data_IF_909045148698
#
_entry.id   IF_909045148698
#
_cell.length_a   1.000
_cell.length_b   1.000
_cell.length_c   1.000
_cell.angle_alpha   90.00
_cell.angle_beta   90.00
_cell.angle_gamma   90.00
#
_symmetry.space_group_name_H-M   'P 1'
#
loop_
_entity.id
_entity.type
_entity.pdbx_description
1 polymer ?
#
# COMPACT_ATOMS: atom_id res chain seq x y z
N UNK A 1 -14.37 -4.00 -16.52
CA UNK A 1 -12.53 -4.33 -16.93
C UNK A 1 -11.55 -3.70 -16.28
N UNK A 2 -11.90 -2.27 -15.82
CA UNK A 2 -11.17 -1.70 -15.05
C UNK A 2 -10.97 -2.12 -13.07
N UNK A 3 -12.11 -2.66 -12.84
CA UNK A 3 -12.59 -3.15 -11.36
C UNK A 3 -11.63 -4.10 -11.00
N UNK A 4 -11.26 -5.23 -11.56
CA UNK A 4 -10.28 -6.47 -11.57
C UNK A 4 -9.12 -5.72 -11.58
N UNK A 5 -8.37 -4.54 -12.42
CA UNK A 5 -7.16 -4.41 -12.00
C UNK A 5 -7.15 -3.23 -10.72
N UNK A 6 -8.41 -2.60 -10.17
CA UNK A 6 -8.29 -1.40 -9.27
C UNK A 6 -7.78 -2.94 -8.37
N UNK A 7 -8.61 -3.82 -8.12
CA UNK A 7 -8.45 -4.46 -6.92
C UNK A 7 -7.37 -5.64 -7.04
N UNK A 8 -6.74 -5.66 -7.74
CA UNK A 8 -5.58 -6.07 -8.03
C UNK A 8 -3.81 -5.07 -7.57
N UNK A 9 -4.54 -3.78 -7.93
CA UNK A 9 -3.56 -2.66 -7.74
C UNK A 9 -4.00 -2.45 -5.53
N UNK A 10 -4.90 -2.97 -5.22
CA UNK A 10 -5.29 -2.42 -3.59
C UNK A 10 -4.08 -3.41 -2.99
N UNK A 11 -4.47 -4.83 -3.61
CA UNK A 11 -3.88 -5.90 -3.00
C UNK A 11 -1.99 -5.95 -3.11
N UNK A 12 -1.46 -5.07 -3.91
CA UNK A 12 -0.18 -4.67 -4.77
C UNK A 12 0.20 -3.28 -3.27
N UNK A 13 -0.24 -2.90 -3.00
CA UNK A 13 -0.30 -1.78 -2.17
C UNK A 13 -0.18 -2.62 -0.67
N UNK A 14 -1.56 -3.35 -0.54
CA UNK A 14 -1.34 -4.14 1.04
C UNK A 14 -0.15 -4.69 0.84
N UNK A 15 0.83 -5.48 -0.34
CA UNK A 15 1.94 -6.18 -0.18
C UNK A 15 3.33 -4.83 -0.34
N UNK A 16 3.10 -3.58 -0.41
CA UNK A 16 3.92 -2.73 -0.48
C UNK A 16 5.26 -2.77 -1.86
N UNK A 17 4.49 -3.89 -2.77
CA UNK A 17 4.74 -3.60 -4.15
C UNK A 17 4.10 -2.39 -5.23
N UNK A 18 4.71 -1.98 -5.10
CA UNK A 18 3.91 -0.37 -5.88
C UNK A 18 4.44 -0.37 -7.32
N UNK A 19 5.25 -1.12 -7.83
CA UNK A 19 5.87 -1.26 -9.36
C UNK A 19 4.63 -1.91 -9.71
N UNK A 20 4.39 -3.10 -9.33
CA UNK A 20 3.04 -3.47 -10.17
C UNK A 20 2.00 -2.88 -9.80
N UNK A 21 1.71 -2.07 -8.68
CA UNK A 21 0.65 -1.52 -8.09
C UNK A 21 0.38 -0.15 -9.75
N UNK A 22 1.73 0.26 -10.09
CA UNK A 22 2.07 1.25 -11.24
C UNK A 22 1.63 0.92 -12.58
N UNK A 23 1.16 -0.57 -12.54
CA UNK A 23 1.03 -1.70 -14.21
C UNK A 23 -0.35 -1.21 -14.03
N UNK A 24 -0.34 -2.04 -12.80
CA UNK A 24 -2.48 -2.24 -12.75
C UNK A 24 -2.80 -0.41 -13.20
N UNK A 25 -2.55 0.17 -12.55
CA UNK A 25 -3.30 1.44 -12.09
C UNK A 25 -3.37 2.11 -13.74
N UNK A 26 -2.59 1.49 -14.41
CA UNK A 26 -1.91 2.70 -16.24
C UNK A 26 -2.99 1.93 -17.03
N UNK A 27 -3.02 0.59 -16.64
CA UNK A 27 -4.03 -0.16 -17.52
C UNK A 27 -5.51 0.18 -16.98
N UNK A 28 -5.99 1.05 -16.04
CA UNK A 28 -7.32 1.23 -15.37
C UNK A 28 -7.20 2.66 -16.30
N UNK A 29 -6.05 3.50 -15.93
CA UNK A 29 -6.31 4.73 -16.83
C UNK A 29 -6.71 4.42 -18.59
N UNK A 30 -5.68 3.54 -19.16
CA UNK A 30 -5.75 3.46 -20.49
C UNK A 30 -7.56 2.56 -20.55
N UNK A 31 -7.99 1.40 -20.07
CA UNK A 31 -9.29 1.14 -20.03
C UNK A 31 -10.24 2.44 -19.62
N UNK A 32 -10.25 3.28 -19.23
CA UNK A 32 -10.97 4.61 -18.69
C UNK A 32 -11.12 5.26 -19.60
N UNK A 33 -11.86 5.53 -20.79
CA UNK A 33 -12.25 6.02 -21.63
C UNK A 33 -12.92 7.50 -21.18
N UNK A 34 -13.64 7.74 -20.06
CA UNK A 34 -14.26 8.97 -18.83
C UNK A 34 -13.25 9.13 -18.14
N UNK A 35 -13.35 10.17 -17.61
CA UNK A 35 -12.82 10.57 -16.57
C UNK A 35 -12.47 9.37 -15.26
N UNK A 36 -11.36 9.40 -14.67
CA UNK A 36 -10.87 8.80 -13.33
C UNK A 36 -11.69 9.39 -12.48
N UNK A 37 -12.14 8.02 -11.68
CA UNK A 37 -13.24 8.86 -10.19
C UNK A 37 -11.47 9.18 -9.48
N UNK A 38 -12.36 9.83 -8.58
CA UNK A 38 -11.25 10.75 -7.20
C UNK A 38 -11.03 9.17 -6.85
N UNK A 39 -11.12 7.95 -6.59
CA UNK A 39 -10.57 6.61 -5.43
C UNK A 39 -9.26 6.44 -6.79
N UNK A 40 -9.58 6.30 -8.11
CA UNK A 40 -8.48 5.55 -8.63
C UNK A 40 -7.80 6.62 -9.20
N UNK A 41 -7.66 7.65 -9.10
CA UNK A 41 -7.01 9.26 -9.35
C UNK A 41 -5.86 8.99 -8.12
N UNK A 42 -6.36 8.92 -6.64
CA UNK A 42 -5.47 8.80 -5.23
C UNK A 42 -4.80 7.56 -5.50
N UNK A 43 -4.97 6.25 -6.02
CA UNK A 43 -4.18 5.12 -5.99
C UNK A 43 -3.33 5.51 -7.26
N UNK A 44 -3.52 5.80 -8.25
CA UNK A 44 -2.42 6.15 -9.29
C UNK A 44 -0.88 7.20 -8.92
N UNK A 45 -2.17 8.31 -7.50
CA UNK A 45 -1.00 9.48 -6.75
C UNK A 45 -0.01 8.29 -6.09
N UNK A 46 -0.77 7.82 -5.14
CA UNK A 46 -0.08 6.82 -4.15
C UNK A 46 1.46 5.86 -5.02
N UNK A 47 0.25 5.20 -6.10
CA UNK A 47 1.32 4.44 -6.60
C UNK A 47 3.03 5.01 -7.03
N UNK A 48 2.59 6.08 -8.04
CA UNK A 48 3.73 6.70 -8.43
C UNK A 48 4.37 7.80 -7.14
N UNK A 49 4.38 8.24 -6.67
CA UNK A 49 4.32 9.01 -5.14
C UNK A 49 5.50 7.61 -4.40
N UNK A 50 4.95 6.85 -4.15
CA UNK A 50 5.67 5.71 -3.85
C UNK A 50 7.12 4.97 -4.33
N UNK A 51 7.20 4.99 -5.83
CA UNK A 51 7.64 4.09 -7.19
C UNK A 51 9.19 5.27 -7.02
N UNK A 52 8.97 6.43 -6.97
CA UNK A 52 9.61 7.39 -7.06
C UNK A 52 9.91 8.06 -6.09
N UNK A 53 9.53 7.64 -4.77
CA UNK A 53 9.87 8.22 -3.65
C UNK A 53 10.87 7.38 -3.16
N UNK A 54 10.68 5.94 -3.03
CA UNK A 54 11.86 5.13 -2.55
C UNK A 54 13.52 5.59 -3.04
N UNK A 55 13.65 6.22 -4.20
CA UNK A 55 14.98 6.96 -4.62
C UNK A 55 15.42 7.99 -4.23
N UNK A 56 14.49 8.50 -3.26
CA UNK A 56 14.65 10.16 -3.00
C UNK A 56 14.91 10.10 -1.29
N UNK A 57 14.31 9.31 -0.37
CA UNK A 57 14.02 9.79 1.05
C UNK A 57 13.95 8.09 1.99
N UNK A 58 15.38 8.16 2.21
CA UNK A 58 15.18 7.44 3.12
C UNK A 58 14.37 8.27 4.10
N UNK A 59 13.23 8.00 4.99
CA UNK A 59 12.11 7.96 5.77
C UNK A 59 11.07 8.27 5.45
N UNK A 60 10.41 6.91 5.28
CA UNK A 60 9.27 7.20 5.37
C UNK A 60 8.43 6.58 6.75
N UNK A 61 8.72 7.97 7.86
CA UNK A 61 8.12 7.59 9.39
C UNK A 61 6.43 7.12 9.21
N UNK A 62 6.39 6.27 9.87
CA UNK A 62 4.82 6.11 10.62
C UNK A 62 3.45 6.55 9.90
N UNK A 63 2.83 5.50 9.18
CA UNK A 63 1.80 5.40 9.03
C UNK A 63 0.87 3.70 8.73
N UNK A 64 0.69 3.08 9.39
CA UNK A 64 -0.19 2.81 10.73
C UNK A 64 -0.70 1.49 11.30
N UNK A 65 -0.36 1.36 11.95
CA UNK A 65 -1.33 -0.16 12.36
C UNK A 65 -0.49 -1.49 11.91
N UNK A 66 0.38 -2.22 12.52
CA UNK A 66 0.58 -3.33 12.76
C UNK A 66 0.95 -3.35 13.79
N UNK A 67 0.22 -2.44 14.73
CA UNK A 67 0.33 -3.38 16.46
C UNK A 67 -0.71 -3.81 16.67
N UNK A 68 -0.63 -5.26 16.07
CA UNK A 68 -1.69 -6.28 16.55
C UNK A 68 -1.56 -6.31 18.06
N UNK A 69 -2.66 -5.46 18.73
CA UNK A 69 -2.72 -5.86 20.31
C UNK A 69 -3.13 -7.47 20.57
N UNK A 70 -1.94 -8.02 21.07
CA UNK A 70 -1.82 -9.76 21.11
C UNK A 70 -0.31 -9.98 21.22
N UNK A 71 0.19 -9.73 22.01
CA UNK A 71 1.54 -9.63 22.68
C UNK A 71 1.04 -9.86 24.18
N UNK A 72 1.16 -11.47 24.13
CA UNK A 72 1.35 -12.05 25.16
C UNK A 72 1.37 -10.87 26.52
N UNK A 73 0.83 -11.43 27.53
CA UNK A 73 1.23 -10.84 28.99
C UNK A 73 2.57 -11.37 29.54
N UNK A 74 3.80 -10.40 30.13
CA UNK A 74 5.15 -11.08 30.69
C UNK A 74 4.78 -12.18 31.52
N UNK A 75 5.58 -13.24 31.53
CA UNK A 75 5.60 -14.30 32.58
C UNK A 75 6.13 -14.11 33.86
N UNK A 76 5.84 -13.77 35.03
CA UNK A 76 5.67 -13.42 36.41
C UNK A 76 7.14 -14.64 36.74
N UNK A 77 7.17 -15.69 36.17
CA UNK A 77 7.83 -16.35 36.65
C UNK A 77 9.78 -16.45 36.27
N UNK A 78 9.98 -15.43 35.76
CA UNK A 78 11.09 -15.48 35.39
C UNK A 78 12.30 -14.33 35.68
N UNK A 79 11.85 -14.08 37.14
CA UNK A 79 13.10 -13.54 38.37
C UNK A 79 13.13 -13.93 39.57
N UNK A 80 13.84 -15.33 39.44
CA UNK A 80 14.19 -15.95 40.13
C UNK A 80 15.50 -16.02 40.20
N UNK A 81 16.48 -15.49 40.34
CA UNK A 81 18.02 -15.51 39.99
C UNK A 81 18.19 -14.78 41.63
#
# INVERSE_FOLDING_TARGET
MADEDVYMAKLAEQAERYEEMVEYMKKVATAASDDLSLEERNLLSVAYKNVVGARGRGVQGRLDHLDQPGAHPPDPARSCA
#
